data_IF_520688688278
#
_entry.id   IF_520688688278
#
_cell.length_a   1.000
_cell.length_b   1.000
_cell.length_c   1.000
_cell.angle_alpha   90.00
_cell.angle_beta   90.00
_cell.angle_gamma   90.00
#
_symmetry.space_group_name_H-M   'P 1'
#
loop_
_entity.id
_entity.type
_entity.pdbx_description
1 polymer ?
#
# COMPACT_ATOMS: atom_id res chain seq x y z
N UNK A 1 5.42 21.53 29.47
CA UNK A 1 3.68 21.35 29.38
C UNK A 1 3.60 22.11 27.64
N UNK A 2 3.31 20.75 27.28
CA UNK A 2 2.98 20.94 25.39
C UNK A 2 2.87 19.72 24.85
N UNK A 3 1.71 19.18 25.40
CA UNK A 3 1.10 17.81 24.97
C UNK A 3 -0.58 17.72 24.73
N UNK A 4 -1.01 18.83 23.61
CA UNK A 4 -2.28 19.48 24.27
C UNK A 4 -3.01 20.01 22.51
N UNK A 5 -2.33 18.96 21.40
CA UNK A 5 -3.05 19.32 20.05
C UNK A 5 -2.87 18.49 18.94
N UNK A 6 -2.43 16.91 19.40
CA UNK A 6 -2.54 15.89 18.32
C UNK A 6 -3.69 14.77 19.25
N UNK A 7 -4.63 14.72 19.26
CA UNK A 7 -5.63 13.70 19.20
C UNK A 7 -6.27 13.53 18.32
N UNK A 8 -5.37 12.54 17.44
CA UNK A 8 -5.53 12.07 16.17
C UNK A 8 -6.96 11.13 16.31
N UNK A 9 -7.43 11.86 15.14
CA UNK A 9 -9.42 11.23 15.31
C UNK A 9 -8.97 9.79 15.37
N UNK A 10 -8.73 8.72 16.19
CA UNK A 10 -9.05 7.42 16.59
C UNK A 10 -10.31 7.16 16.35
N UNK A 11 -10.74 6.84 15.10
CA UNK A 11 -11.87 5.87 14.64
C UNK A 11 -12.05 4.34 14.84
N UNK A 12 -13.12 4.13 15.58
CA UNK A 12 -13.21 2.89 15.85
C UNK A 12 -13.72 1.82 14.68
N UNK A 13 -13.23 0.65 13.95
CA UNK A 13 -13.58 0.11 13.22
C UNK A 13 -13.68 -1.65 13.26
N UNK A 14 -14.81 -2.32 12.40
CA UNK A 14 -14.45 -3.21 12.74
C UNK A 14 -13.71 -3.98 11.42
N UNK A 15 -12.56 -5.16 11.68
CA UNK A 15 -12.01 -5.49 10.85
C UNK A 15 -12.32 -7.12 9.97
N UNK A 16 -12.30 -7.10 8.76
CA UNK A 16 -12.71 -8.71 8.68
C UNK A 16 -11.11 -9.00 7.49
N UNK A 17 -10.99 -10.56 7.87
CA UNK A 17 -10.29 -10.89 7.21
C UNK A 17 -10.52 -11.13 5.62
N UNK A 18 -9.59 -11.17 4.57
CA UNK A 18 -9.67 -11.07 3.07
C UNK A 18 -8.95 -12.64 2.87
N UNK A 19 -9.32 -13.30 1.98
CA UNK A 19 -9.14 -14.70 1.13
C UNK A 19 -8.27 -13.86 -0.44
N UNK A 20 -7.72 -12.81 -0.44
CA UNK A 20 -7.65 -11.90 -2.24
C UNK A 20 -6.55 -12.79 -2.50
N UNK A 21 -6.08 -13.23 -4.43
CA UNK A 21 -5.41 -13.38 -4.70
C UNK A 21 -4.76 -12.43 -5.27
N UNK A 22 -3.34 -12.15 -5.45
CA UNK A 22 -2.83 -10.78 -5.70
C UNK A 22 -2.01 -11.32 -6.31
N UNK A 23 -0.90 -10.75 -7.76
CA UNK A 23 0.41 -11.13 -7.92
C UNK A 23 1.67 -10.79 -7.39
N UNK A 24 2.41 -11.90 -7.36
CA UNK A 24 3.32 -12.28 -6.19
C UNK A 24 4.52 -11.22 -6.09
N UNK A 25 4.68 -10.39 -7.09
CA UNK A 25 5.67 -9.53 -7.09
C UNK A 25 5.35 -8.00 -6.72
N UNK A 26 3.84 -8.25 -6.96
CA UNK A 26 2.99 -6.61 -6.12
C UNK A 26 2.79 -7.06 -4.91
N UNK A 27 2.72 -8.28 -4.42
CA UNK A 27 3.00 -8.30 -2.70
C UNK A 27 4.01 -8.22 -2.33
N UNK A 28 4.87 -8.79 -2.76
CA UNK A 28 6.41 -8.99 -2.24
C UNK A 28 6.91 -7.24 -2.08
N UNK A 29 6.46 -6.18 -3.41
CA UNK A 29 6.73 -4.95 -2.89
C UNK A 29 5.96 -4.34 -2.11
N UNK A 30 4.64 -4.42 -1.58
CA UNK A 30 3.62 -3.95 -0.34
C UNK A 30 3.82 -4.14 0.98
N UNK A 31 4.71 -5.47 0.52
CA UNK A 31 4.99 -6.47 1.90
C UNK A 31 6.43 -5.20 2.65
N UNK A 32 7.69 -4.99 1.41
CA UNK A 32 8.79 -4.31 1.84
C UNK A 32 8.45 -2.86 2.10
N UNK A 33 7.23 -2.55 1.29
CA UNK A 33 7.27 -0.76 1.48
C UNK A 33 6.37 -1.11 2.87
N UNK A 34 5.46 -1.88 3.16
CA UNK A 34 4.92 -1.39 4.98
C UNK A 34 6.14 -1.67 6.17
N UNK A 35 6.94 -2.77 5.75
CA UNK A 35 7.79 -2.94 6.48
C UNK A 35 9.21 -1.86 6.61
N UNK A 36 9.18 -0.98 5.25
CA UNK A 36 10.01 0.35 5.18
C UNK A 36 9.28 1.28 6.13
N UNK A 37 8.12 1.62 6.19
CA UNK A 37 7.38 2.27 7.01
C UNK A 37 6.76 2.09 8.22
N UNK A 38 7.19 0.97 8.96
CA UNK A 38 7.12 0.46 9.88
C UNK A 38 5.49 0.34 10.45
N UNK A 39 4.48 -0.45 9.67
CA UNK A 39 2.94 -0.14 9.31
C UNK A 39 2.88 -1.80 9.41
N UNK A 40 1.60 -2.24 9.63
CA UNK A 40 0.95 -3.45 9.01
C UNK A 40 0.74 -3.20 7.22
N UNK A 41 0.40 -4.14 6.35
CA UNK A 41 0.01 -4.40 5.56
C UNK A 41 -1.23 -4.04 5.15
N UNK A 42 -1.87 -4.41 6.23
CA UNK A 42 -3.74 -3.78 6.16
C UNK A 42 -3.85 -2.00 6.37
N UNK A 43 -2.86 -1.33 7.40
CA UNK A 43 -2.89 -0.12 7.52
C UNK A 43 -2.16 0.58 5.87
N UNK A 44 -1.32 0.00 5.17
CA UNK A 44 -1.05 0.26 4.29
C UNK A 44 -2.06 0.14 2.95
N UNK A 45 -2.50 -0.77 2.70
CA UNK A 45 -3.79 -1.25 1.92
C UNK A 45 -5.21 -0.15 1.78
N UNK A 46 -5.37 0.15 3.70
CA UNK A 46 -6.43 0.77 3.88
C UNK A 46 -6.32 1.93 3.27
N UNK A 47 -5.25 2.24 3.91
CA UNK A 47 -4.44 4.08 3.53
C UNK A 47 -4.47 4.39 1.70
N UNK A 48 -3.41 3.28 0.94
CA UNK A 48 -4.30 3.25 -0.64
C UNK A 48 -5.38 3.18 -0.87
N UNK A 49 -6.11 2.81 -0.70
CA UNK A 49 -7.62 2.53 -0.97
C UNK A 49 -8.35 3.60 -0.79
N UNK A 50 -8.12 4.58 0.77
CA UNK A 50 -8.56 5.74 1.09
C UNK A 50 -8.57 7.12 0.11
N UNK A 51 -6.90 6.72 -0.12
CA UNK A 51 -6.57 7.89 -1.30
C UNK A 51 -6.73 7.97 -2.66
N UNK A 52 -7.01 6.78 -2.80
CA UNK A 52 -7.75 6.27 -4.15
C UNK A 52 -9.47 6.82 -4.04
N UNK A 53 -9.84 6.50 -3.19
CA UNK A 53 -11.49 6.76 -3.47
C UNK A 53 -11.38 8.75 -2.98
N UNK A 54 -10.71 9.04 -2.26
CA UNK A 54 -10.64 10.26 -2.54
C UNK A 54 -10.42 10.68 -3.86
N UNK A 55 -9.80 9.87 -4.75
CA UNK A 55 -8.54 11.11 -6.11
C UNK A 55 -7.46 11.33 -5.31
N UNK A 56 -6.95 11.38 -4.79
CA UNK A 56 -5.75 12.12 -4.43
C UNK A 56 -4.65 11.07 -4.60
N UNK A 57 -3.18 11.31 -4.22
CA UNK A 57 -1.92 10.35 -4.44
C UNK A 57 -1.30 9.90 -3.25
N UNK A 58 -1.33 8.18 -3.02
CA UNK A 58 -1.09 7.90 -1.80
C UNK A 58 0.42 7.84 -1.04
N UNK A 59 1.27 8.38 -1.97
CA UNK A 59 2.39 8.36 -1.68
C UNK A 59 3.38 9.58 -2.45
N UNK A 60 4.25 9.88 -1.26
CA UNK A 60 5.32 11.58 -1.62
C UNK A 60 6.63 11.03 -2.43
N UNK A 61 7.29 12.01 -2.96
CA UNK A 61 8.35 11.43 -3.93
C UNK A 61 9.34 10.14 -2.96
N UNK A 62 9.87 10.56 -1.92
CA UNK A 62 10.50 9.40 -0.82
C UNK A 62 10.00 8.13 -0.71
N UNK A 63 8.57 8.10 -0.77
CA UNK A 63 8.21 7.16 -0.99
C UNK A 63 7.98 5.89 -1.84
N UNK A 64 7.77 6.66 -3.04
CA UNK A 64 7.62 6.41 -5.00
C UNK A 64 9.31 5.82 -5.19
N UNK A 65 10.50 6.50 -4.67
CA UNK A 65 11.84 6.09 -4.75
C UNK A 65 12.08 5.02 -4.25
N UNK A 66 11.47 4.66 -2.91
CA UNK A 66 11.69 3.31 -2.41
C UNK A 66 10.58 2.38 -2.86
N UNK A 67 9.30 2.40 -3.07
CA UNK A 67 8.81 1.79 -4.30
C UNK A 67 9.38 1.31 -5.47
N UNK A 68 10.24 2.43 -6.39
CA UNK A 68 10.98 1.50 -7.64
C UNK A 68 12.08 1.12 -6.91
N UNK A 69 13.12 1.48 -6.07
CA UNK A 69 13.76 0.51 -5.75
C UNK A 69 13.59 -0.91 -5.08
N UNK A 70 12.14 -0.92 -4.77
CA UNK A 70 11.72 -2.71 -4.58
C UNK A 70 11.28 -3.38 -5.62
N UNK A 71 10.21 -2.64 -6.57
CA UNK A 71 10.15 -2.85 -7.97
C UNK A 71 11.28 -3.50 -8.66
N UNK A 72 12.19 -2.71 -8.32
CA UNK A 72 13.86 -3.38 -9.35
C UNK A 72 14.42 -4.51 -8.17
N UNK A 73 14.21 -4.63 -7.04
CA UNK A 73 14.53 -6.11 -6.42
C UNK A 73 13.54 -7.09 -6.75
N UNK A 74 12.38 -6.76 -6.88
CA UNK A 74 11.48 -8.14 -6.74
C UNK A 74 10.92 -8.08 -8.41
N UNK A 75 11.16 -7.63 -9.05
CA UNK A 75 11.13 -7.85 -10.84
C UNK A 75 9.68 -7.40 -11.38
N UNK A 76 8.77 -6.45 -10.18
CA UNK A 76 7.83 -5.57 -10.37
C UNK A 76 7.67 -5.15 -11.71
N UNK A 77 7.08 -5.34 -12.91
CA UNK A 77 7.03 -4.53 -13.99
C UNK A 77 5.47 -3.92 -14.32
N UNK A 78 4.62 -4.27 -13.49
CA UNK A 78 2.91 -3.83 -13.76
C UNK A 78 3.30 -2.28 -13.51
N UNK A 79 1.91 -1.68 -13.75
CA UNK A 79 1.72 -0.39 -13.30
C UNK A 79 0.38 -0.22 -13.61
N UNK A 80 -0.25 0.98 -13.06
CA UNK A 80 -1.67 1.37 -13.41
C UNK A 80 -2.15 0.82 -15.29
N UNK A 81 -1.45 0.99 -16.23
CA UNK A 81 -2.02 0.17 -17.24
C UNK A 81 -2.43 -0.92 -17.54
N UNK A 82 -1.63 -1.84 -16.87
CA UNK A 82 -2.19 -2.95 -16.51
C UNK A 82 -3.06 -3.55 -15.59
N UNK A 83 -4.09 -2.59 -15.03
CA UNK A 83 -5.41 -2.68 -14.24
C UNK A 83 -6.31 -3.35 -14.74
N UNK A 84 -6.47 -4.12 -14.66
CA UNK A 84 -7.32 -5.42 -15.02
C UNK A 84 -7.19 -6.16 -16.10
N UNK A 85 -6.20 -6.39 -16.17
CA UNK A 85 -5.56 -6.84 -17.54
C UNK A 85 -4.68 -7.88 -17.40
N UNK A 86 -4.62 -8.44 -16.12
CA UNK A 86 -3.74 -9.63 -16.20
C UNK A 86 -4.66 -10.73 -15.92
N UNK A 87 -3.39 -11.65 -16.62
CA UNK A 87 -4.21 -13.53 -16.69
C UNK A 87 -3.11 -14.49 -15.57
N UNK A 88 -3.35 -15.47 -15.36
CA UNK A 88 -2.74 -16.33 -15.11
C UNK A 88 -2.41 -16.92 -15.49
N UNK A 89 -0.58 -17.46 -15.03
CA UNK A 89 -0.24 -18.65 -16.21
C UNK A 89 -0.67 -20.00 -15.71
N UNK A 90 -0.87 -20.63 -17.15
CA UNK A 90 -0.56 -21.94 -16.91
C UNK A 90 0.11 -22.17 -16.42
#
# INVERSE_FOLDING_TARGET
MAKSAENELIVEVERIQTGVRMEKNLVKVMKGLAEYLNITLGDLLEGIVLHAFDNKTPFGDETLKKINQLKDIYGLKLSSQNSHKLKEKE
#
